data_IF_764056305034
#
_entry.id   IF_764056305034
#
_cell.length_a   1.000
_cell.length_b   1.000
_cell.length_c   1.000
_cell.angle_alpha   90.00
_cell.angle_beta   90.00
_cell.angle_gamma   90.00
#
_symmetry.space_group_name_H-M   'P 1'
#
loop_
_entity.id
_entity.type
_entity.pdbx_description
1 polymer ?
#
# COMPACT_ATOMS: atom_id res chain seq x y z
N UNK A 1 -6.99 -6.36 -15.80
CA UNK A 1 -6.10 -5.80 -15.24
C UNK A 1 -4.51 -6.00 -15.48
N UNK A 2 -4.09 -6.90 -15.69
CA UNK A 2 -2.70 -7.56 -16.49
C UNK A 2 -2.35 -6.66 -17.73
N UNK A 3 -3.26 -6.16 -18.79
CA UNK A 3 -3.17 -6.04 -19.84
C UNK A 3 -2.50 -4.52 -19.87
N UNK A 4 -3.28 -3.94 -19.07
CA UNK A 4 -3.26 -2.26 -18.75
C UNK A 4 -1.56 -1.81 -17.75
N UNK A 5 -1.33 -2.90 -16.79
CA UNK A 5 -0.20 -2.51 -16.41
C UNK A 5 0.95 -3.33 -17.04
N UNK A 6 0.70 -4.35 -17.84
CA UNK A 6 1.71 -4.25 -19.04
C UNK A 6 2.26 -3.00 -19.61
N UNK A 7 0.50 -2.39 -20.67
CA UNK A 7 0.65 -0.98 -21.58
C UNK A 7 1.90 0.12 -20.47
N UNK A 8 0.85 0.12 -19.31
CA UNK A 8 1.76 1.39 -19.04
C UNK A 8 3.33 1.17 -18.60
N UNK A 9 3.53 -0.12 -17.87
CA UNK A 9 5.40 -0.64 -18.18
C UNK A 9 6.14 -0.24 -19.76
N UNK A 10 5.25 -0.81 -20.47
CA UNK A 10 6.17 -0.58 -21.67
C UNK A 10 5.68 1.28 -22.35
N UNK A 11 4.74 1.93 -21.61
CA UNK A 11 4.85 3.24 -21.79
C UNK A 11 6.33 3.82 -21.10
N UNK A 12 6.09 3.49 -19.79
CA UNK A 12 7.43 4.10 -18.91
C UNK A 12 8.75 3.52 -19.67
N UNK A 13 9.42 2.45 -20.24
CA UNK A 13 10.09 1.99 -21.04
C UNK A 13 10.57 3.23 -22.14
N UNK A 14 9.59 3.60 -23.00
CA UNK A 14 9.86 4.49 -24.19
C UNK A 14 10.59 5.70 -23.85
N UNK A 15 10.83 6.57 -22.12
CA UNK A 15 10.83 7.50 -21.51
C UNK A 15 11.34 7.62 -20.40
N UNK A 16 12.38 6.29 -20.35
CA UNK A 16 13.22 6.19 -19.23
C UNK A 16 14.28 7.87 -18.69
N UNK A 17 14.31 8.14 -19.39
CA UNK A 17 15.70 9.85 -19.15
C UNK A 17 14.38 10.56 -18.69
N UNK A 18 13.25 10.81 -19.11
CA UNK A 18 11.93 11.98 -18.58
C UNK A 18 12.16 11.01 -17.27
N UNK A 19 11.69 10.17 -17.06
CA UNK A 19 11.13 9.69 -15.77
C UNK A 19 11.79 9.16 -14.90
N UNK A 20 13.40 9.04 -14.80
CA UNK A 20 13.85 9.15 -14.03
C UNK A 20 14.30 10.34 -12.91
N UNK A 21 13.70 9.94 -11.79
CA UNK A 21 13.60 10.88 -10.46
C UNK A 21 12.31 11.86 -10.79
N UNK A 22 11.66 11.33 -11.67
CA UNK A 22 10.20 12.16 -11.77
C UNK A 22 9.19 11.24 -10.52
N UNK A 23 8.08 11.73 -9.92
CA UNK A 23 7.60 11.21 -8.80
C UNK A 23 6.36 10.64 -8.94
N UNK A 24 6.16 11.11 -10.48
CA UNK A 24 4.73 9.96 -10.94
C UNK A 24 5.15 10.32 -12.40
N UNK A 25 5.61 8.99 -12.23
CA UNK A 25 6.12 8.68 -13.68
C UNK A 25 4.94 8.52 -14.87
N UNK A 26 4.00 7.75 -14.09
CA UNK A 26 2.82 7.55 -14.77
C UNK A 26 1.60 8.84 -15.34
N UNK A 27 2.00 10.27 -14.41
CA UNK A 27 1.06 11.34 -14.62
C UNK A 27 2.38 12.11 -15.51
N UNK A 28 3.74 11.92 -15.07
CA UNK A 28 4.40 12.26 -16.11
C UNK A 28 4.47 11.97 -17.60
N UNK A 29 4.04 10.77 -17.80
CA UNK A 29 3.47 10.32 -19.52
C UNK A 29 2.82 11.01 -19.66
N UNK A 30 1.59 10.91 -18.93
CA UNK A 30 0.31 11.85 -19.26
C UNK A 30 0.32 12.87 -19.47
N UNK A 31 1.09 13.82 -18.89
CA UNK A 31 1.33 15.26 -19.27
C UNK A 31 2.04 15.16 -20.93
N UNK A 32 2.95 14.46 -21.29
CA UNK A 32 3.06 14.52 -22.20
C UNK A 32 2.87 14.36 -23.27
N UNK A 33 1.55 13.19 -23.22
CA UNK A 33 0.84 12.95 -24.55
C UNK A 33 -0.19 14.03 -24.51
N UNK A 34 -0.73 15.13 -23.23
CA UNK A 34 -1.77 15.72 -23.44
C UNK A 34 -1.50 17.01 -21.65
N UNK A 35 -1.37 18.16 -21.75
CA UNK A 35 -1.62 18.60 -20.36
C UNK A 35 -2.65 18.67 -19.95
N UNK A 36 -3.95 18.79 -20.76
CA UNK A 36 -5.19 18.08 -20.30
C UNK A 36 -5.45 16.96 -19.20
N UNK A 37 -4.93 15.93 -20.24
CA UNK A 37 -4.85 14.71 -19.73
C UNK A 37 -3.84 14.39 -18.56
N UNK A 38 -2.97 15.32 -18.26
CA UNK A 38 -2.45 15.20 -16.99
C UNK A 38 -3.18 15.95 -15.84
N UNK A 39 -4.08 16.78 -16.61
CA UNK A 39 -4.73 17.85 -15.19
C UNK A 39 -5.65 16.88 -14.63
N UNK A 40 -6.19 16.23 -15.55
CA UNK A 40 -7.59 15.41 -15.08
C UNK A 40 -7.46 14.09 -14.69
N UNK A 41 -6.05 13.65 -14.71
CA UNK A 41 -5.41 12.89 -13.82
C UNK A 41 -4.80 13.17 -12.60
N UNK A 42 -4.28 14.33 -12.18
CA UNK A 42 -3.89 14.86 -11.14
C UNK A 42 -5.04 14.71 -10.17
N UNK A 43 -6.15 15.55 -10.54
CA UNK A 43 -7.37 15.41 -9.68
C UNK A 43 -7.69 14.13 -9.53
N UNK A 44 -8.13 13.66 -10.23
CA UNK A 44 -8.31 11.65 -9.97
C UNK A 44 -7.05 10.97 -8.85
N UNK A 45 -5.83 11.67 -8.86
CA UNK A 45 -4.55 10.81 -8.42
C UNK A 45 -5.16 11.48 -6.83
N UNK A 46 -5.52 13.02 -7.01
CA UNK A 46 -5.83 13.79 -5.19
C UNK A 46 -6.62 12.99 -4.57
N UNK A 47 -7.77 13.06 -5.66
CA UNK A 47 -8.74 11.93 -4.85
C UNK A 47 -9.09 10.81 -4.37
N UNK A 48 -8.06 9.65 -4.94
CA UNK A 48 -7.55 8.56 -4.69
C UNK A 48 -6.69 8.55 -3.14
N UNK A 49 -6.03 9.80 -3.47
CA UNK A 49 -4.76 9.66 -2.43
C UNK A 49 -6.07 9.94 -0.95
N UNK A 50 -6.64 11.22 -1.00
CA UNK A 50 -7.31 11.50 0.29
C UNK A 50 -8.37 10.14 0.39
N UNK A 51 -8.77 9.65 -0.27
CA UNK A 51 -9.60 8.68 0.26
C UNK A 51 -9.07 7.61 0.78
N UNK A 52 -7.78 6.90 0.33
CA UNK A 52 -6.91 6.10 0.63
C UNK A 52 -6.43 6.49 1.99
N UNK A 53 -6.07 7.87 2.10
CA UNK A 53 -5.66 8.79 3.66
C UNK A 53 -6.31 8.95 4.34
N UNK A 54 -7.62 9.10 4.35
CA UNK A 54 -8.91 9.16 5.26
C UNK A 54 -8.97 8.18 6.04
N UNK A 55 -9.00 6.90 5.23
CA UNK A 55 -10.27 5.63 5.64
C UNK A 55 -8.33 4.94 6.51
N UNK A 56 -6.93 5.12 6.12
CA UNK A 56 -5.82 4.51 6.93
C UNK A 56 -6.07 5.51 7.91
N UNK A 57 -6.15 6.70 8.05
CA UNK A 57 -6.22 7.20 9.10
C UNK A 57 -6.94 7.34 10.77
N UNK A 58 -8.07 7.16 9.62
CA UNK A 58 -9.33 6.26 10.85
C UNK A 58 -8.91 4.96 11.19
N UNK A 59 -8.74 4.13 10.53
CA UNK A 59 -8.75 2.28 10.94
C UNK A 59 -6.96 2.35 11.32
N UNK A 60 -6.13 2.98 11.38
CA UNK A 60 -4.96 3.48 12.29
C UNK A 60 -5.24 3.98 13.91
N UNK A 61 -6.08 4.98 13.62
CA UNK A 61 -6.87 5.48 15.08
C UNK A 61 -7.58 4.65 15.78
N UNK A 62 -8.39 3.72 14.98
CA UNK A 62 -9.42 3.39 15.68
C UNK A 62 -9.00 1.87 16.35
N UNK A 63 -7.68 1.48 15.99
CA UNK A 63 -6.75 0.31 16.56
C UNK A 63 -6.51 0.93 17.97
N UNK A 64 -5.83 2.39 17.92
CA UNK A 64 -4.89 2.74 19.19
C UNK A 64 -6.23 3.03 20.18
N UNK A 65 -7.31 3.87 19.98
CA UNK A 65 -8.43 4.43 20.72
C UNK A 65 -9.70 3.91 20.15
N UNK A 66 -10.69 3.36 21.23
CA UNK A 66 -12.23 3.45 20.98
C UNK A 66 -12.52 4.10 20.10
N UNK A 67 -13.29 3.91 19.29
CA UNK A 67 -14.25 4.49 18.54
C UNK A 67 -15.34 5.21 18.81
N UNK A 68 -15.68 6.41 18.65
CA UNK A 68 -16.89 7.12 18.93
C UNK A 68 -16.47 7.65 19.77
N UNK A 69 -15.64 8.33 20.88
CA UNK A 69 -15.00 8.74 22.34
C UNK A 69 -14.53 9.93 21.85
N UNK A 70 -15.02 11.21 22.82
CA UNK A 70 -14.32 12.60 22.73
C UNK A 70 -12.57 12.31 22.50
N UNK A 71 -12.22 11.52 23.30
CA UNK A 71 -10.30 10.66 22.79
C UNK A 71 -10.58 10.59 21.54
N UNK A 72 -11.06 9.74 20.96
CA UNK A 72 -11.09 9.43 19.56
C UNK A 72 -10.81 10.53 18.08
N UNK A 73 -12.08 11.80 18.70
CA UNK A 73 -11.68 12.96 17.66
C UNK A 73 -9.98 13.81 17.62
N UNK A 74 -9.69 13.50 19.20
CA UNK A 74 -8.58 14.31 19.39
C UNK A 74 -7.58 13.81 18.84
N UNK A 75 -7.18 12.10 19.43
CA UNK A 75 -6.49 11.40 18.58
C UNK A 75 -6.40 11.37 16.92
N UNK A 76 -7.33 11.78 16.13
CA UNK A 76 -7.19 11.42 14.59
C UNK A 76 -6.66 12.94 14.12
N UNK A 77 -7.08 14.23 15.57
CA UNK A 77 -6.33 15.31 15.07
C UNK A 77 -4.69 15.46 15.01
N UNK A 78 -4.25 14.38 16.31
CA UNK A 78 -3.30 14.63 16.43
C UNK A 78 -2.28 13.72 15.91
N UNK A 79 -2.76 12.32 15.37
CA UNK A 79 -2.50 11.66 14.25
C UNK A 79 -2.27 12.36 12.59
N UNK A 80 -3.28 12.86 12.66
CA UNK A 80 -3.25 13.80 11.29
C UNK A 80 -1.96 15.11 11.23
N UNK A 81 -2.20 15.45 12.25
CA UNK A 81 -0.65 16.76 12.07
C UNK A 81 0.43 15.95 11.83
N UNK A 82 0.58 14.61 12.87
CA UNK A 82 2.12 13.84 12.98
C UNK A 82 1.87 13.20 11.57
N UNK A 83 1.10 12.88 10.60
CA UNK A 83 1.25 12.61 9.44
C UNK A 83 1.42 13.60 8.40
N UNK A 84 0.96 15.10 8.58
CA UNK A 84 1.06 16.15 7.71
C UNK A 84 2.50 16.12 7.87
N UNK A 85 3.20 16.56 9.20
CA UNK A 85 4.75 16.44 8.58
C UNK A 85 5.72 15.70 8.36
N UNK A 86 5.18 14.05 9.08
CA UNK A 86 5.40 13.14 8.33
C UNK A 86 5.61 13.32 6.45
N UNK A 87 4.60 14.37 5.95
CA UNK A 87 4.46 13.97 4.41
C UNK A 87 5.45 14.66 3.81
N UNK A 88 6.40 15.78 4.61
CA UNK A 88 7.78 16.47 4.02
C UNK A 88 9.11 15.94 4.09
N UNK A 89 9.33 14.48 4.21
CA UNK A 89 10.06 13.59 3.62
C UNK A 89 10.09 13.62 2.13
N UNK A 90 8.83 14.22 1.42
CA UNK A 90 9.06 13.99 0.28
C UNK A 90 8.64 12.59 -0.43
N UNK A 91 7.59 12.23 -1.63
CA UNK A 91 7.12 11.19 -1.88
C UNK A 91 7.60 10.59 -2.42
N UNK A 92 9.37 10.84 -3.46
CA UNK A 92 9.87 9.59 -3.72
C UNK A 92 10.80 9.09 -3.08
N UNK A 93 11.58 9.51 -1.63
CA UNK A 93 12.12 8.55 -0.70
C UNK A 93 11.12 7.96 0.35
N UNK A 94 9.74 8.83 0.72
CA UNK A 94 9.24 7.84 1.17
C UNK A 94 8.58 6.62 0.23
N UNK A 95 8.27 6.30 -0.77
CA UNK A 95 7.96 5.45 -1.70
C UNK A 95 9.15 4.31 -2.11
N UNK A 96 10.35 5.19 -2.02
CA UNK A 96 11.29 4.09 -1.66
C UNK A 96 11.83 3.17 -1.22
N UNK A 97 11.88 3.77 0.05
CA UNK A 97 11.99 3.27 1.33
C UNK A 97 10.49 2.61 2.04
N UNK A 98 9.49 2.90 2.05
CA UNK A 98 8.74 2.57 2.58
C UNK A 98 8.12 1.25 2.28
N UNK A 99 8.25 1.29 0.74
CA UNK A 99 7.04 -0.07 0.28
C UNK A 99 8.82 -1.41 0.01
N UNK A 100 9.79 -0.87 -0.12
CA UNK A 100 11.02 -2.37 0.07
C UNK A 100 10.52 -2.66 1.20
N UNK A 101 10.56 -1.91 2.87
CA UNK A 101 10.08 -2.66 3.96
C UNK A 101 9.21 -2.93 4.37
N UNK A 102 7.76 -2.52 3.79
CA UNK A 102 6.27 -2.85 3.89
C UNK A 102 6.59 -4.70 2.55
N UNK A 103 7.23 -4.62 1.81
CA UNK A 103 7.44 -5.76 1.22
C UNK A 103 8.24 -6.82 2.00
N UNK A 104 9.09 -6.32 2.62
CA UNK A 104 10.04 -7.46 3.20
C UNK A 104 9.61 -7.95 4.24
N UNK A 105 8.59 -7.17 5.21
CA UNK A 105 7.26 -7.77 6.31
C UNK A 105 6.08 -8.27 5.50
N UNK A 106 6.31 -8.53 4.54
CA UNK A 106 5.06 -9.25 3.81
C UNK A 106 5.40 -10.71 3.54
N UNK A 107 6.64 -10.22 3.20
CA UNK A 107 7.65 -11.97 2.90
C UNK A 107 7.63 -12.41 3.96
N UNK A 108 7.90 -11.74 5.44
CA UNK A 108 7.92 -12.62 6.71
C UNK A 108 7.00 -13.31 7.31
N UNK A 109 5.36 -12.24 6.81
CA UNK A 109 4.65 -13.21 7.31
C UNK A 109 3.66 -14.33 6.38
N UNK A 110 4.26 -13.63 5.34
CA UNK A 110 3.69 -14.92 4.24
C UNK A 110 4.24 -16.40 5.03
N UNK A 111 5.76 -16.05 4.80
CA UNK A 111 6.35 -17.48 5.19
C UNK A 111 6.24 -17.89 6.55
N UNK A 112 5.62 -16.89 8.12
CA UNK A 112 5.43 -17.31 8.86
C UNK A 112 4.07 -18.37 8.59
N UNK A 113 3.11 -17.87 8.24
CA UNK A 113 1.72 -18.17 7.64
C UNK A 113 1.67 -19.54 6.84
N UNK A 114 2.80 -19.97 5.60
CA UNK A 114 3.33 -20.98 5.11
C UNK A 114 3.70 -22.07 6.22
N UNK A 115 4.54 -21.78 7.12
CA UNK A 115 4.82 -22.47 8.20
C UNK A 115 3.90 -23.14 9.25
N UNK A 116 3.06 -22.31 9.41
CA UNK A 116 2.12 -22.39 10.28
C UNK A 116 1.37 -23.26 9.76
N UNK A 117 0.35 -23.10 8.23
CA UNK A 117 -0.48 -23.89 7.65
C UNK A 117 0.39 -25.32 7.36
N UNK A 118 1.82 -25.72 7.45
CA UNK A 118 2.49 -26.97 6.97
C UNK A 118 2.49 -28.00 8.35
N UNK A 119 2.79 -27.01 9.64
CA UNK A 119 2.68 -27.62 10.95
C UNK A 119 1.36 -27.74 11.50
N UNK A 120 0.09 -27.04 10.57
CA UNK A 120 -0.86 -27.31 11.15
C UNK A 120 -1.92 -28.73 10.01
N UNK A 121 -1.29 -28.53 8.88
CA UNK A 121 -1.52 -30.18 8.46
C UNK A 121 -0.98 -31.21 9.32
N UNK A 122 0.31 -31.54 9.58
CA UNK A 122 0.81 -32.52 10.20
C UNK A 122 0.89 -32.82 11.19
N UNK A 123 -0.25 -31.82 12.01
CA UNK A 123 -0.82 -32.11 13.54
C UNK A 123 -1.94 -32.88 13.21
N UNK A 124 -2.64 -32.37 12.73
CA UNK A 124 -4.02 -32.95 12.25
C UNK A 124 -3.94 -34.29 11.37
N UNK A 125 -2.98 -34.95 10.99
CA UNK A 125 -2.69 -36.22 10.29
C UNK A 125 -1.74 -37.11 11.87
N UNK A 126 -1.05 -36.25 12.88
CA UNK A 126 -0.75 -36.90 13.83
C UNK A 126 -1.75 -37.19 14.86
N UNK A 127 -2.53 -36.94 15.09
CA UNK A 127 -3.91 -36.86 15.65
C UNK A 127 -4.76 -37.54 15.55
N UNK A 128 -4.79 -37.94 14.24
CA UNK A 128 -5.95 -39.17 13.90
C UNK A 128 -5.29 -40.64 13.38
N UNK A 129 -4.19 -41.12 14.01
CA UNK A 129 -3.77 -42.64 13.83
C UNK A 129 -4.76 -43.62 14.09
N UNK A 130 -5.91 -43.28 14.96
CA UNK A 130 -6.97 -44.11 15.20
C UNK A 130 -8.08 -44.61 14.27
N UNK A 131 -8.23 -43.64 13.51
CA UNK A 131 -9.44 -43.63 12.59
C UNK A 131 -8.45 -44.66 11.10
N UNK A 132 -7.48 -44.81 11.11
CA UNK A 132 -6.85 -45.18 9.89
C UNK A 132 -6.07 -46.75 9.57
N UNK A 133 -7.03 -47.25 10.66
CA UNK A 133 -6.74 -48.87 10.85
C UNK A 133 -8.19 -49.51 11.36
N UNK A 134 -9.09 -48.58 10.78
CA UNK A 134 -10.42 -49.62 10.23
C UNK A 134 -10.72 -49.39 8.54
#
# INVERSE_FOLDING_TARGET
>A
MGILLFLINMGMMSDLKGIEGSGMPTLHLANQISPWLGFILSIILLGMIYNTAVGMLYAFTARLVPAETKRFKLSVIIVGILAFLASFVGFIKLVGTVYPITGYLGFVIIAALIISWVRSKMKKEAVNPELAKF
#
